data_IF_090310058943
#
_entry.id   IF_090310058943
#
_cell.length_a   1.000
_cell.length_b   1.000
_cell.length_c   1.000
_cell.angle_alpha   90.00
_cell.angle_beta   90.00
_cell.angle_gamma   90.00
#
_symmetry.space_group_name_H-M   'P 1'
#
loop_
_entity.id
_entity.type
_entity.pdbx_description
1 polymer ?
#
# COMPACT_ATOMS: atom_id res chain seq x y z
N UNK A 1 -6.24 -11.66 -3.23
CA UNK A 1 -5.11 -11.85 -4.66
C UNK A 1 -4.14 -12.78 -3.59
N UNK A 2 -3.75 -13.85 -4.51
CA UNK A 2 -2.61 -14.78 -3.85
C UNK A 2 -1.89 -14.30 -3.03
N UNK A 3 -0.97 -14.39 -2.47
CA UNK A 3 -0.09 -13.90 -1.34
C UNK A 3 0.86 -13.32 -1.54
N UNK A 4 1.62 -14.25 -2.90
CA UNK A 4 2.25 -13.95 -4.01
C UNK A 4 2.27 -12.77 -4.51
N UNK A 5 0.99 -12.30 -5.18
CA UNK A 5 1.07 -10.73 -5.69
C UNK A 5 1.27 -9.97 -4.83
N UNK A 6 0.85 -9.81 -3.57
CA UNK A 6 1.06 -8.90 -2.41
C UNK A 6 2.48 -8.85 -2.44
N UNK A 7 3.27 -9.38 -2.23
CA UNK A 7 5.00 -9.58 -1.94
C UNK A 7 5.65 -8.68 -3.36
N UNK A 8 4.84 -9.40 -4.36
CA UNK A 8 5.79 -8.74 -5.84
C UNK A 8 4.97 -7.33 -5.97
N UNK A 9 4.01 -6.89 -5.11
CA UNK A 9 3.45 -5.74 -5.33
C UNK A 9 4.49 -4.51 -4.17
N UNK A 10 4.66 -5.35 -3.36
CA UNK A 10 5.67 -4.44 -1.99
C UNK A 10 6.79 -3.94 -2.92
N UNK A 11 7.23 -5.04 -3.33
CA UNK A 11 9.20 -4.99 -4.14
C UNK A 11 9.07 -3.74 -5.07
N UNK A 12 7.78 -4.00 -6.43
CA UNK A 12 7.55 -3.03 -7.34
C UNK A 12 7.54 -2.09 -6.83
N UNK A 13 6.56 -1.38 -5.47
CA UNK A 13 6.59 -0.28 -5.13
C UNK A 13 7.68 0.21 -4.61
N UNK A 14 8.24 -0.57 -3.79
CA UNK A 14 9.68 -0.70 -2.74
C UNK A 14 10.73 -0.46 -4.03
N UNK A 15 10.94 -0.73 -5.15
CA UNK A 15 11.76 -0.26 -5.98
C UNK A 15 11.79 0.84 -7.03
N UNK A 16 10.56 1.12 -7.23
CA UNK A 16 9.55 2.37 -7.87
C UNK A 16 10.38 3.63 -6.69
N UNK A 17 9.97 3.09 -5.67
CA UNK A 17 10.43 4.69 -4.75
C UNK A 17 12.12 5.05 -4.58
N UNK A 18 12.50 3.58 -4.28
CA UNK A 18 14.17 3.62 -4.75
C UNK A 18 14.75 4.02 -5.87
N UNK A 19 14.38 3.79 -6.74
CA UNK A 19 14.71 4.80 -7.90
C UNK A 19 14.51 5.98 -7.86
N UNK A 20 13.03 6.74 -7.78
CA UNK A 20 12.66 8.19 -7.85
C UNK A 20 13.41 8.78 -6.98
N UNK A 21 13.77 8.35 -5.47
CA UNK A 21 14.60 8.60 -4.70
C UNK A 21 15.86 8.85 -4.93
N UNK A 22 16.44 8.42 -6.11
CA UNK A 22 17.74 8.03 -6.40
C UNK A 22 17.54 8.69 -7.60
N UNK A 23 17.42 9.11 -8.29
CA UNK A 23 17.25 9.33 -9.97
C UNK A 23 16.98 10.64 -9.71
N UNK A 24 16.15 11.33 -8.95
CA UNK A 24 15.66 12.59 -8.99
C UNK A 24 15.90 13.14 -7.51
N UNK A 25 17.16 14.86 -8.23
CA UNK A 25 17.62 15.36 -6.94
C UNK A 25 16.54 16.07 -6.19
N UNK A 26 16.01 15.82 -5.66
CA UNK A 26 14.91 16.04 -4.91
C UNK A 26 15.73 17.05 -3.20
N UNK A 27 15.03 18.69 -3.23
CA UNK A 27 15.20 19.55 -1.87
C UNK A 27 15.09 18.65 -0.97
N UNK A 28 15.56 18.09 0.19
CA UNK A 28 15.37 17.51 1.45
C UNK A 28 13.88 17.65 1.87
N UNK A 29 13.36 18.77 2.13
CA UNK A 29 11.98 19.12 2.19
C UNK A 29 10.97 18.04 1.39
N UNK A 30 10.81 18.29 0.20
CA UNK A 30 10.17 17.30 -0.67
C UNK A 30 10.38 15.91 -0.92
N UNK A 31 11.79 15.75 -0.83
CA UNK A 31 12.18 14.22 -0.38
C UNK A 31 11.08 13.68 0.99
N UNK A 32 11.05 14.07 2.01
CA UNK A 32 10.09 13.49 3.25
C UNK A 32 8.67 14.03 2.94
N UNK A 33 8.73 14.22 2.10
CA UNK A 33 6.82 14.59 1.88
C UNK A 33 6.59 13.49 1.01
N UNK A 34 7.45 12.99 0.08
CA UNK A 34 7.33 12.20 -1.34
C UNK A 34 7.41 10.52 -0.29
N UNK A 35 8.50 10.22 0.79
CA UNK A 35 7.92 9.08 0.93
C UNK A 35 6.96 9.02 2.15
N UNK A 36 6.78 10.29 2.92
CA UNK A 36 5.44 9.97 3.76
C UNK A 36 4.31 9.58 3.00
N UNK A 37 4.07 10.15 1.97
CA UNK A 37 2.59 9.96 1.14
C UNK A 37 2.59 8.48 0.57
N UNK A 38 3.61 7.94 -0.48
CA UNK A 38 3.80 6.87 -0.36
C UNK A 38 4.11 5.57 0.61
N UNK A 39 4.78 6.21 1.76
CA UNK A 39 4.57 5.29 2.79
C UNK A 39 3.38 4.60 3.51
N UNK A 40 2.35 5.79 3.64
CA UNK A 40 0.93 5.80 3.74
C UNK A 40 0.15 5.21 2.57
N UNK A 41 0.15 5.27 1.10
CA UNK A 41 -0.14 4.79 0.16
C UNK A 41 -0.38 3.43 0.44
N UNK A 42 0.93 2.56 1.03
CA UNK A 42 1.36 1.04 0.91
C UNK A 42 0.48 0.86 2.10
N UNK A 43 0.63 1.75 3.44
CA UNK A 43 -0.03 1.38 4.59
C UNK A 43 -1.68 1.08 4.42
N UNK A 44 -2.14 1.59 3.96
CA UNK A 44 -3.86 2.00 3.15
C UNK A 44 -4.07 0.77 2.64
N UNK A 45 -2.92 0.84 1.24
CA UNK A 45 -2.99 -0.58 0.14
C UNK A 45 -3.39 -1.87 1.06
N UNK A 46 -2.18 -1.65 1.77
CA UNK A 46 -1.51 -3.32 2.65
C UNK A 46 -3.17 -3.58 3.73
N UNK A 47 -3.64 -2.77 4.28
CA UNK A 47 -5.12 -2.83 5.23
C UNK A 47 -6.04 -3.04 3.94
N UNK A 48 -6.34 -2.77 2.83
CA UNK A 48 -6.99 -2.96 1.63
C UNK A 48 -7.08 -4.72 1.40
N UNK A 49 -5.95 -4.85 1.21
CA UNK A 49 -5.52 -6.34 0.56
C UNK A 49 -5.90 -6.96 1.63
N UNK A 50 -5.22 -6.93 3.06
CA UNK A 50 -5.30 -8.10 4.02
C UNK A 50 -6.68 -8.74 4.05
N UNK A 51 -7.80 -7.74 3.95
CA UNK A 51 -9.59 -7.67 3.52
C UNK A 51 -10.24 -7.45 5.18
N UNK A 52 -8.84 -6.71 5.82
CA UNK A 52 -9.58 -6.15 7.32
C UNK A 52 -10.94 -5.34 6.74
N UNK A 53 -11.08 -4.86 5.39
CA UNK A 53 -12.19 -4.08 4.77
C UNK A 53 -13.37 -5.41 4.35
N UNK A 54 -12.83 -6.49 3.62
CA UNK A 54 -13.48 -7.70 3.37
C UNK A 54 -14.17 -8.50 4.65
N UNK A 55 -13.50 -8.43 5.70
CA UNK A 55 -13.95 -8.87 7.04
C UNK A 55 -15.28 -8.24 7.47
N UNK A 56 -15.11 -6.77 7.18
CA UNK A 56 -16.61 -6.00 7.73
C UNK A 56 -17.43 -6.16 6.64
N UNK A 57 -17.20 -6.30 5.20
CA UNK A 57 -18.12 -6.19 4.35
C UNK A 57 -18.95 -7.42 4.27
N UNK A 58 -18.07 -8.65 4.80
CA UNK A 58 -18.93 -10.09 5.18
C UNK A 58 -19.59 -10.18 6.30
N UNK A 59 -19.20 -9.41 7.02
CA UNK A 59 -20.58 -9.09 8.26
C UNK A 59 -21.16 -7.99 7.80
N UNK A 60 -22.02 -8.18 7.09
CA UNK A 60 -23.54 -8.09 6.95
C UNK A 60 -24.60 -9.16 7.69
N UNK A 61 -24.81 -8.70 9.15
CA UNK A 61 -25.74 -9.53 9.65
C UNK A 61 -26.84 -9.52 8.66
N UNK A 62 -27.33 -11.00 8.51
CA UNK A 62 -28.48 -10.74 7.81
C UNK A 62 -28.61 -11.46 6.54
N UNK A 63 -28.48 -12.68 6.64
CA UNK A 63 -28.96 -13.84 5.90
C UNK A 63 -30.31 -14.78 6.71
N UNK A 64 -31.03 -13.98 7.14
CA UNK A 64 -31.90 -15.01 7.49
C UNK A 64 -32.37 -16.44 6.63
N UNK A 65 -32.05 -16.67 6.84
CA UNK A 65 -32.83 -17.73 5.66
C UNK A 65 -33.38 -19.52 6.97
#
# INVERSE_FOLDING_TARGET
MPLVHVIIVLIVVGVLLGLINRYIPMAGSIKSILNAVVVIVVVLWLLQVFGLLHYITRMQVGKVK
#
